data_IF_940117021395
#
_entry.id   IF_940117021395
#
_cell.length_a   1.000
_cell.length_b   1.000
_cell.length_c   1.000
_cell.angle_alpha   90.00
_cell.angle_beta   90.00
_cell.angle_gamma   90.00
#
_symmetry.space_group_name_H-M   'P 1'
#
loop_
_entity.id
_entity.type
_entity.pdbx_description
1 polymer ?
#
# COMPACT_ATOMS: atom_id res chain seq x y z
N UNK A 1 -23.15 -3.18 -1.17
CA UNK A 1 -21.86 -3.17 -1.26
C UNK A 1 -20.25 -2.93 -2.93
N UNK A 2 -19.68 -1.85 -2.13
CA UNK A 2 -19.14 -1.34 -2.85
C UNK A 2 -17.77 -2.56 -3.71
N UNK A 3 -18.21 -2.87 -4.86
CA UNK A 3 -17.58 -3.57 -6.02
C UNK A 3 -16.51 -3.45 -6.71
N UNK A 4 -15.99 -1.84 -5.93
CA UNK A 4 -14.65 -1.46 -6.41
C UNK A 4 -13.18 -2.46 -5.84
N UNK A 5 -12.22 -2.48 -6.23
CA UNK A 5 -11.02 -3.42 -5.80
C UNK A 5 -10.53 -2.81 -4.70
N UNK A 6 -9.47 -3.35 -4.13
CA UNK A 6 -8.93 -3.18 -3.53
C UNK A 6 -7.41 -2.69 -4.10
N UNK A 7 -6.71 -1.42 -4.01
CA UNK A 7 -5.73 -1.16 -4.49
C UNK A 7 -4.44 -1.89 -3.69
N UNK A 8 -3.35 -2.21 -4.24
CA UNK A 8 -2.46 -2.78 -2.90
C UNK A 8 -1.05 -2.35 -3.62
N UNK A 9 0.08 -1.61 -3.11
CA UNK A 9 1.60 -1.38 -3.60
C UNK A 9 2.41 -1.75 -3.16
N UNK A 10 3.67 -2.04 -3.70
CA UNK A 10 4.86 -2.23 -2.73
C UNK A 10 5.70 -1.90 -3.65
N UNK A 11 7.77 -1.61 -3.01
CA UNK A 11 8.25 -1.59 -3.75
C UNK A 11 8.84 -2.33 -4.69
N UNK A 12 8.43 -3.44 -4.81
CA UNK A 12 7.92 -4.81 -5.82
C UNK A 12 7.54 -5.82 -5.67
N UNK A 13 8.07 -7.12 -5.48
CA UNK A 13 7.35 -8.52 -5.41
C UNK A 13 7.34 -8.57 -3.81
N UNK A 14 8.03 -7.97 -2.94
CA UNK A 14 7.81 -8.23 -1.42
C UNK A 14 6.53 -8.41 -1.02
N UNK A 15 5.77 -7.32 -1.45
CA UNK A 15 4.29 -7.12 -1.24
C UNK A 15 3.27 -7.80 -1.63
N UNK A 16 3.93 -8.68 -2.74
CA UNK A 16 2.89 -10.13 -2.39
C UNK A 16 2.45 -11.47 -1.55
N UNK A 17 3.55 -11.02 -0.34
CA UNK A 17 2.96 -11.88 0.56
C UNK A 17 2.08 -11.39 1.48
N UNK A 18 1.96 -10.23 1.59
CA UNK A 18 0.48 -9.44 2.00
C UNK A 18 -0.72 -9.54 1.39
N UNK A 19 -0.18 -9.42 -0.28
CA UNK A 19 -1.61 -9.95 -1.35
C UNK A 19 -2.03 -11.34 -1.03
N UNK A 20 -0.96 -12.74 -0.74
CA UNK A 20 -1.41 -13.61 -0.70
C UNK A 20 -2.65 -14.20 0.63
N UNK A 21 -2.24 -13.04 1.55
CA UNK A 21 -2.85 -13.31 3.02
C UNK A 21 -4.23 -12.67 2.77
N UNK A 22 -4.44 -11.37 2.07
CA UNK A 22 -5.45 -10.87 1.72
C UNK A 22 -6.34 -11.61 1.01
N UNK A 23 -5.79 -12.41 -0.25
CA UNK A 23 -6.57 -12.74 -0.95
C UNK A 23 -7.21 -14.69 -0.05
N UNK A 24 -6.42 -14.53 1.00
CA UNK A 24 -7.16 -16.18 1.96
C UNK A 24 -8.30 -15.46 2.65
N UNK A 25 -7.97 -14.45 3.14
CA UNK A 25 -8.66 -13.48 4.20
C UNK A 25 -9.97 -13.27 3.96
N UNK A 26 -9.90 -12.64 2.27
CA UNK A 26 -10.82 -11.82 1.62
C UNK A 26 -11.18 -12.40 0.08
N UNK A 27 -11.79 -13.66 0.39
CA UNK A 27 -11.38 -14.33 -0.81
C UNK A 27 -12.80 -13.86 -1.82
N UNK A 28 -13.74 -12.86 -1.50
CA UNK A 28 -14.27 -11.80 -2.19
C UNK A 28 -14.42 -10.68 -2.70
N UNK A 29 -13.23 -10.15 -2.34
CA UNK A 29 -12.56 -9.13 -2.91
C UNK A 29 -11.63 -9.21 -4.17
N UNK A 30 -11.75 -7.85 -4.87
CA UNK A 30 -10.89 -7.74 -6.24
C UNK A 30 -9.39 -7.19 -5.74
N UNK A 31 -8.26 -7.56 -5.93
CA UNK A 31 -7.24 -6.68 -5.74
C UNK A 31 -6.37 -6.14 -6.95
N UNK A 32 -6.18 -4.87 -6.98
CA UNK A 32 -5.09 -4.09 -8.21
C UNK A 32 -3.80 -4.32 -7.60
N UNK A 33 -2.96 -4.73 -7.57
CA UNK A 33 -1.50 -4.74 -7.75
C UNK A 33 -0.19 -4.15 -8.06
N UNK A 34 0.34 -2.86 -7.49
CA UNK A 34 1.57 -2.53 -8.21
C UNK A 34 2.71 -2.32 -7.66
N UNK A 35 3.66 -3.51 -8.50
CA UNK A 35 4.95 -3.36 -7.79
C UNK A 35 6.17 -2.23 -8.54
N UNK A 36 6.34 -1.68 -7.88
CA UNK A 36 7.64 -0.53 -8.54
C UNK A 36 8.63 -1.08 -8.55
N UNK A 37 9.34 -2.40 -9.38
CA UNK A 37 10.42 -2.67 -9.55
C UNK A 37 11.03 -1.42 -10.41
N UNK A 38 10.97 -0.57 -10.89
CA UNK A 38 11.92 0.73 -11.32
C UNK A 38 12.49 1.23 -10.75
N UNK A 39 12.21 1.28 -9.15
CA UNK A 39 12.94 2.21 -8.51
C UNK A 39 13.27 1.28 -7.00
N UNK A 40 13.36 -0.49 -7.08
CA UNK A 40 13.68 -0.69 -5.96
C UNK A 40 15.20 -0.78 -6.00
N UNK A 41 15.73 -1.09 -4.06
CA UNK A 41 14.98 -0.33 -3.09
C UNK A 41 14.72 0.54 -2.61
N UNK A 42 13.71 0.42 -1.83
CA UNK A 42 13.35 2.03 -1.63
C UNK A 42 13.95 2.21 0.16
N UNK A 43 14.56 1.25 0.67
CA UNK A 43 15.26 0.73 2.27
C UNK A 43 16.52 2.00 2.09
N UNK A 44 17.46 1.77 0.92
CA UNK A 44 18.60 2.80 0.94
C UNK A 44 18.37 4.35 0.65
N UNK A 45 17.19 5.00 0.06
CA UNK A 45 16.78 5.66 -0.25
C UNK A 45 16.09 7.02 0.85
N UNK A 46 16.60 8.36 0.86
CA UNK A 46 15.35 9.45 1.27
C UNK A 46 14.34 9.37 1.44
N UNK A 47 13.81 9.85 2.79
CA UNK A 47 12.53 9.19 3.02
C UNK A 47 11.31 10.26 1.70
N UNK A 48 11.87 11.42 1.72
CA UNK A 48 11.49 12.35 0.40
C UNK A 48 11.03 11.78 -0.54
N UNK A 49 12.56 11.11 -1.15
CA UNK A 49 12.40 10.92 -1.96
C UNK A 49 10.86 9.28 -2.29
N UNK A 50 10.77 8.56 -0.96
CA UNK A 50 10.52 7.66 -1.03
C UNK A 50 8.45 8.01 -0.70
N UNK A 51 8.17 9.42 -0.05
CA UNK A 51 7.18 9.64 -0.32
C UNK A 51 6.76 10.57 -1.61
N UNK A 52 7.11 10.60 -1.96
CA UNK A 52 7.06 11.23 -3.75
C UNK A 52 6.99 10.06 -4.31
N UNK A 53 7.47 8.96 -4.27
CA UNK A 53 7.06 7.70 -4.99
C UNK A 53 6.14 6.69 -4.80
N UNK A 54 5.75 7.19 -2.99
CA UNK A 54 4.31 6.39 -2.41
C UNK A 54 3.53 7.38 -3.15
N UNK A 55 3.22 8.53 -3.03
CA UNK A 55 2.15 9.64 -3.85
C UNK A 55 2.16 9.22 -4.98
N UNK A 56 2.73 9.26 -6.20
CA UNK A 56 2.64 8.77 -7.36
C UNK A 56 1.59 7.56 -7.44
N UNK A 57 1.95 6.73 -6.97
CA UNK A 57 1.57 5.33 -6.61
C UNK A 57 0.12 5.42 -6.27
N UNK A 58 -0.23 6.42 -5.53
CA UNK A 58 -1.13 6.26 -4.46
C UNK A 58 -2.54 6.63 -5.34
N UNK A 59 -2.20 7.92 -6.11
CA UNK A 59 -2.60 8.87 -6.79
C UNK A 59 -3.17 7.88 -8.72
N UNK A 60 -2.11 7.02 -8.59
CA UNK A 60 -2.24 6.32 -10.10
C UNK A 60 -3.11 5.14 -9.49
N UNK A 61 -3.05 4.70 -8.27
CA UNK A 61 -4.59 3.62 -7.90
C UNK A 61 -5.70 3.98 -7.71
N UNK A 62 -5.49 5.22 -7.29
CA UNK A 62 -7.16 6.03 -6.88
C UNK A 62 -7.47 6.63 -8.17
N UNK A 63 -6.35 7.04 -9.74
CA UNK A 63 -7.44 6.79 -10.86
C UNK A 63 -7.28 5.47 -11.57
N UNK A 64 -7.53 4.19 -10.91
CA UNK A 64 -7.83 2.69 -11.01
C UNK A 64 -9.39 2.76 -10.56
N UNK A 65 -9.78 3.99 -9.57
CA UNK A 65 -11.23 3.48 -9.08
C UNK A 65 -11.17 2.30 -7.83
N UNK A 66 -9.82 2.56 -7.27
CA UNK A 66 -10.32 1.40 -5.91
C UNK A 66 -10.88 1.61 -4.63
N UNK A 67 -11.17 0.88 -4.61
CA UNK A 67 -12.34 1.54 -3.27
C UNK A 67 -11.05 2.05 -1.46
N UNK A 68 -10.07 1.53 -1.90
CA UNK A 68 -9.15 1.49 -0.50
C UNK A 68 -7.55 0.94 -1.18
N UNK A 69 -6.67 2.03 -0.52
CA UNK A 69 -4.95 1.98 -1.34
C UNK A 69 -4.64 1.01 0.51
N UNK A 70 -4.02 -0.29 0.44
CA UNK A 70 -3.22 -0.62 1.29
C UNK A 70 -1.69 -0.84 0.49
N UNK A 71 -1.01 -0.14 1.46
CA UNK A 71 0.38 0.05 1.29
C UNK A 71 1.56 -1.18 1.91
N UNK A 72 1.66 -1.93 1.35
CA UNK A 72 2.44 -3.71 1.91
C UNK A 72 3.70 -3.07 1.76
N UNK A 73 4.32 -1.99 1.69
CA UNK A 73 5.50 -1.93 1.78
C UNK A 73 6.15 -1.32 3.41
N UNK A 74 6.96 -2.23 4.00
CA UNK A 74 7.36 -0.81 5.52
C UNK A 74 7.87 -0.19 4.95
N UNK A 75 8.83 0.20 4.26
CA UNK A 75 9.32 1.66 4.05
C UNK A 75 8.35 2.69 3.41
N UNK A 76 7.49 2.42 2.80
CA UNK A 76 6.76 3.18 2.42
C UNK A 76 5.29 3.76 3.32
N UNK A 77 5.11 2.76 4.02
CA UNK A 77 4.15 2.86 5.73
C UNK A 77 4.84 3.82 6.46
N UNK A 78 6.30 3.67 6.88
CA UNK A 78 6.55 4.48 7.39
C UNK A 78 7.19 5.76 7.04
N UNK A 79 7.56 5.81 5.87
CA UNK A 79 7.81 7.36 4.85
C UNK A 79 6.46 8.19 4.93
N UNK A 80 5.72 7.66 4.35
CA UNK A 80 4.22 8.42 3.86
C UNK A 80 2.96 8.23 4.02
N UNK A 81 2.57 6.97 4.73
CA UNK A 81 1.55 6.37 5.67
C UNK A 81 -0.19 8.09 5.46
N UNK A 82 0.75 9.42 6.36
CA UNK A 82 -0.10 9.75 6.92
C UNK A 82 -0.30 10.65 5.74
N UNK A 83 0.78 11.39 5.15
CA UNK A 83 0.81 12.27 3.59
C UNK A 83 -0.29 11.60 2.61
N UNK A 84 -0.48 10.10 2.67
CA UNK A 84 -1.21 9.86 2.01
C UNK A 84 -2.69 9.71 2.54
N UNK A 85 -3.03 9.58 3.18
CA UNK A 85 -4.04 9.84 4.28
C UNK A 85 -4.56 11.07 3.74
N UNK A 86 -3.85 11.98 4.45
CA UNK A 86 -4.02 13.46 4.02
C UNK A 86 -4.49 13.62 1.93
N UNK A 87 -3.97 13.10 1.48
CA UNK A 87 -3.61 13.56 -0.11
C UNK A 87 -4.47 12.87 -1.05
N UNK A 88 -4.74 11.85 -0.58
CA UNK A 88 -5.90 11.15 -1.30
C UNK A 88 -7.48 10.81 -0.37
N UNK A 89 -8.64 10.96 -1.50
CA UNK A 89 -9.44 10.83 -1.44
C UNK A 89 -10.31 9.54 -1.04
N UNK A 90 -9.66 8.22 -1.03
CA UNK A 90 -10.05 7.19 -0.61
C UNK A 90 -9.23 7.04 0.86
N UNK A 91 -9.73 5.68 1.51
CA UNK A 91 -9.19 5.21 2.58
C UNK A 91 -7.62 4.51 2.19
N UNK A 92 -6.87 4.84 2.96
CA UNK A 92 -5.15 4.52 3.24
C UNK A 92 -5.03 3.45 4.88
N UNK A 93 -4.67 2.18 4.30
CA UNK A 93 -4.66 1.53 5.21
C UNK A 93 -2.72 0.75 4.97
N UNK A 94 -1.94 1.42 6.04
CA UNK A 94 -0.49 0.36 5.98
C UNK A 94 -0.15 -0.42 7.09
N UNK A 95 1.14 -1.52 6.88
CA UNK A 95 1.14 -2.88 7.52
C UNK A 95 1.54 -2.82 8.91
N UNK A 96 2.39 -1.59 9.14
CA UNK A 96 3.14 -0.98 10.03
C UNK A 96 2.03 -0.77 11.42
N UNK A 97 0.80 -0.51 11.21
CA UNK A 97 0.28 -0.34 12.72
C UNK A 97 -0.23 -1.49 13.23
N UNK A 98 -0.98 -2.75 12.21
CA UNK A 98 -1.63 -4.08 12.59
C UNK A 98 -0.45 -4.78 13.06
N UNK A 99 0.74 -4.81 12.92
CA UNK A 99 2.11 -5.74 13.08
C UNK A 99 2.39 -5.29 14.61
N UNK A 100 2.29 -3.68 14.98
CA UNK A 100 2.85 -3.27 15.78
C UNK A 100 1.55 -3.90 16.97
N UNK A 101 0.33 -3.70 16.64
CA UNK A 101 -0.79 -4.43 17.16
C UNK A 101 -0.57 -5.73 17.51
N UNK A 102 -0.51 -6.68 16.93
CA UNK A 102 -0.67 -7.94 17.02
C UNK A 102 0.96 -8.38 17.83
N UNK A 103 2.06 -7.71 18.22
CA UNK A 103 3.26 -8.37 18.95
C UNK A 103 2.99 -7.60 20.29
N UNK A 104 1.70 -6.77 20.90
CA UNK A 104 1.41 -6.63 21.92
C UNK A 104 0.37 -7.19 22.87
N UNK A 105 -0.44 -7.73 21.49
CA UNK A 105 -1.16 -9.15 22.53
C UNK A 105 -0.18 -10.27 23.12
#
# INVERSE_FOLDING_TARGET
MDGRAIGVFDSGTGGLTVLHECLVTMPHEDFVYLGDHARLPYGPRPLDEVRGFALEIGRYLERQDVKLVLVACNTATSAALPQLQEELSLPVVGVIQPEAHAAVQ
#
